data_IF_587330825593
#
_entry.id   IF_587330825593
#
_cell.length_a   1.000
_cell.length_b   1.000
_cell.length_c   1.000
_cell.angle_alpha   90.00
_cell.angle_beta   90.00
_cell.angle_gamma   90.00
#
_symmetry.space_group_name_H-M   'P 1'
#
loop_
_entity.id
_entity.type
_entity.pdbx_description
1 polymer ?
#
# COMPACT_ATOMS: atom_id res chain seq x y z
N UNK A 1 -10.76 18.41 -1.17
CA UNK A 1 -9.44 18.37 -0.88
C UNK A 1 -9.13 16.84 0.22
N UNK A 2 -7.74 16.01 0.27
CA UNK A 2 -7.27 15.17 0.33
C UNK A 2 -7.01 15.70 2.23
N UNK A 3 -7.26 15.04 3.28
CA UNK A 3 -7.32 14.81 4.22
C UNK A 3 -5.65 14.20 4.74
N UNK A 4 -5.11 14.70 4.81
CA UNK A 4 -3.56 14.08 5.58
C UNK A 4 -3.77 13.25 6.67
N UNK A 5 -2.98 12.35 6.87
CA UNK A 5 -2.95 11.37 8.58
C UNK A 5 -1.79 10.84 8.52
N UNK A 6 -1.76 11.02 9.90
CA UNK A 6 -0.50 10.40 10.54
C UNK A 6 -0.22 8.70 10.03
N UNK A 7 1.19 8.62 10.02
CA UNK A 7 1.68 7.50 10.03
C UNK A 7 0.68 6.22 10.96
N UNK A 8 0.51 6.17 12.05
CA UNK A 8 -0.15 5.53 12.84
C UNK A 8 -1.76 5.29 12.50
N UNK A 9 -2.23 6.34 12.07
CA UNK A 9 -3.69 6.85 11.70
C UNK A 9 -3.90 5.76 10.42
N UNK A 10 -2.96 5.69 9.50
CA UNK A 10 -2.78 5.32 7.85
C UNK A 10 -3.01 3.62 8.19
N UNK A 11 -2.08 3.44 9.01
CA UNK A 11 -1.57 2.03 9.33
C UNK A 11 -2.89 1.02 9.39
N UNK A 12 -3.34 2.09 10.41
CA UNK A 12 -4.93 1.61 11.28
C UNK A 12 -6.18 1.31 10.31
N UNK A 13 -6.14 2.58 9.66
CA UNK A 13 -7.47 2.46 8.33
C UNK A 13 -7.25 1.26 6.98
N UNK A 14 -5.76 1.43 7.17
CA UNK A 14 -5.23 0.71 5.58
C UNK A 14 -5.76 -0.74 5.98
N UNK A 15 -5.48 -1.43 7.50
CA UNK A 15 -5.85 -2.40 8.07
C UNK A 15 -7.45 -2.73 7.86
N UNK A 16 -7.63 -1.74 8.36
CA UNK A 16 -9.35 -1.58 8.80
C UNK A 16 -9.94 -2.29 7.38
N UNK A 17 -9.73 -1.47 6.42
CA UNK A 17 -10.45 -1.29 5.05
C UNK A 17 -9.85 -2.75 4.31
N UNK A 18 -9.06 -2.77 3.63
CA UNK A 18 -8.09 -3.83 2.78
C UNK A 18 -7.76 -5.45 3.59
N UNK A 19 -7.74 -5.57 4.73
CA UNK A 19 -7.45 -6.40 6.07
C UNK A 19 -8.73 -6.98 6.64
N UNK A 20 -9.70 -6.44 6.32
CA UNK A 20 -10.75 -6.66 7.62
C UNK A 20 -10.90 -8.14 7.65
N UNK A 21 -10.96 -9.01 6.60
CA UNK A 21 -11.48 -10.49 6.75
C UNK A 21 -10.11 -11.47 7.71
N UNK A 22 -8.77 -11.12 8.10
CA UNK A 22 -7.87 -11.41 8.40
C UNK A 22 -7.84 -11.32 9.70
N UNK A 23 -7.90 -13.07 10.45
CA UNK A 23 -7.88 -12.25 11.82
C UNK A 23 -6.60 -11.91 12.63
N UNK A 24 -6.86 -11.65 13.90
CA UNK A 24 -6.17 -10.05 14.55
C UNK A 24 -4.69 -11.25 14.75
N UNK A 25 -5.08 -12.13 14.85
CA UNK A 25 -4.15 -13.09 15.50
C UNK A 25 -2.82 -13.26 14.51
N UNK A 26 -3.57 -12.79 13.06
CA UNK A 26 -1.96 -13.32 12.09
C UNK A 26 -1.86 -11.80 11.76
N UNK A 27 -2.59 -10.83 12.02
CA UNK A 27 -2.26 -9.62 11.89
C UNK A 27 -1.56 -8.87 13.14
N UNK A 28 -0.98 -9.42 14.28
CA UNK A 28 -0.26 -9.47 15.62
C UNK A 28 1.14 -10.45 15.05
N UNK A 29 1.14 -11.40 14.58
CA UNK A 29 1.65 -12.14 14.22
C UNK A 29 2.65 -11.70 13.08
N UNK A 30 2.04 -11.68 12.07
CA UNK A 30 2.85 -11.09 10.71
C UNK A 30 3.39 -9.91 9.99
N UNK A 31 2.62 -8.97 10.92
CA UNK A 31 2.24 -7.54 10.76
C UNK A 31 3.00 -6.84 11.81
N UNK A 32 2.44 -6.79 13.09
CA UNK A 32 2.65 -5.79 14.41
C UNK A 32 3.82 -6.41 14.91
N UNK A 33 4.12 -7.47 15.12
CA UNK A 33 5.38 -8.28 15.74
C UNK A 33 6.55 -8.42 14.52
N UNK A 34 6.40 -7.93 13.04
CA UNK A 34 7.83 -7.86 12.46
C UNK A 34 8.00 -6.50 11.63
N UNK A 35 7.32 -5.27 12.29
CA UNK A 35 7.57 -3.85 12.22
C UNK A 35 6.48 -3.34 11.86
N UNK A 36 5.49 -3.58 11.68
CA UNK A 36 4.76 -3.32 10.97
C UNK A 36 4.91 -2.95 9.68
N UNK A 37 5.10 -3.60 9.02
CA UNK A 37 5.36 -4.16 7.43
C UNK A 37 4.03 -4.50 6.93
N UNK A 38 2.94 -3.50 6.14
CA UNK A 38 1.92 -4.05 5.98
C UNK A 38 1.68 -5.17 4.64
N UNK A 39 3.38 -4.69 3.68
CA UNK A 39 3.54 -5.60 2.53
C UNK A 39 3.46 -7.00 3.39
N UNK A 40 3.41 -7.76 4.44
CA UNK A 40 3.71 -9.00 4.61
C UNK A 40 2.39 -9.40 4.57
N UNK A 41 1.23 -8.87 4.99
CA UNK A 41 0.26 -9.44 4.42
C UNK A 41 -0.08 -10.45 3.13
N UNK A 42 0.75 -9.06 1.91
CA UNK A 42 0.55 -10.14 0.70
C UNK A 42 1.92 -11.53 0.97
N UNK A 43 3.23 -10.74 1.21
CA UNK A 43 4.32 -11.79 1.06
C UNK A 43 3.94 -13.21 2.06
N UNK A 44 3.21 -13.31 3.23
CA UNK A 44 2.65 -14.33 3.79
C UNK A 44 1.41 -14.83 3.57
N UNK A 45 1.09 -14.64 2.44
CA UNK A 45 -0.68 -15.37 1.77
C UNK A 45 -1.37 -15.37 2.52
N UNK A 46 -1.55 -13.81 3.63
CA UNK A 46 -2.90 -13.70 4.32
C UNK A 46 -4.07 -13.52 3.64
N UNK A 47 -4.18 -12.56 2.20
CA UNK A 47 -5.11 -12.40 1.46
C UNK A 47 -4.79 -13.40 0.38
N UNK A 48 -6.13 -14.15 -0.39
CA UNK A 48 -6.12 -14.74 -1.40
C UNK A 48 -5.57 -13.82 -2.68
N UNK A 49 -4.73 -14.89 -3.37
CA UNK A 49 -4.03 -14.21 -4.46
C UNK A 49 -4.91 -13.13 -5.80
N UNK A 50 -6.34 -13.99 -6.10
CA UNK A 50 -6.60 -13.27 -6.40
C UNK A 50 -7.59 -12.07 -6.12
N UNK A 51 -7.35 -11.52 -5.24
CA UNK A 51 -7.71 -9.92 -4.67
C UNK A 51 -6.59 -9.09 -5.43
N UNK A 52 -5.35 -9.35 -5.62
CA UNK A 52 -3.97 -8.58 -5.50
C UNK A 52 -3.45 -8.84 -6.96
N UNK A 53 -2.76 -7.74 -7.69
CA UNK A 53 -1.81 -7.93 -8.59
C UNK A 53 -0.59 -7.82 -8.31
N UNK A 54 0.72 -9.07 -8.83
CA UNK A 54 1.94 -8.01 -8.77
C UNK A 54 2.64 -8.44 -9.79
N UNK A 55 3.61 -7.69 -10.16
CA UNK A 55 4.72 -7.82 -11.11
C UNK A 55 4.79 -6.97 -12.12
N UNK A 56 4.70 -7.54 -13.51
CA UNK A 56 4.30 -5.95 -14.50
C UNK A 56 2.58 -5.58 -14.53
N UNK A 57 2.05 -6.60 -14.17
CA UNK A 57 0.38 -6.44 -14.16
C UNK A 57 0.17 -5.51 -13.08
N UNK A 58 0.50 -5.06 -11.90
CA UNK A 58 0.20 -4.45 -10.65
C UNK A 58 0.50 -2.78 -11.41
N UNK A 59 1.66 -3.06 -11.86
CA UNK A 59 2.52 -1.72 -12.52
C UNK A 59 1.25 -0.88 -13.09
N UNK A 60 1.00 -1.86 -14.28
CA UNK A 60 0.10 -0.93 -15.19
C UNK A 60 -0.89 -0.69 -14.90
N UNK A 61 -1.51 -1.47 -13.77
CA UNK A 61 -2.69 -1.21 -12.95
C UNK A 61 -2.85 0.38 -12.29
N UNK A 62 -1.45 0.36 -11.53
CA UNK A 62 -1.19 1.69 -10.99
C UNK A 62 -1.30 3.14 -12.16
N UNK A 63 -0.65 2.57 -13.41
CA UNK A 63 -0.15 3.65 -14.50
C UNK A 63 -1.67 4.03 -15.21
N UNK A 64 -2.44 3.31 -14.58
CA UNK A 64 -3.58 3.63 -15.73
C UNK A 64 -4.72 3.53 -15.28
N UNK A 65 -4.85 3.97 -13.45
CA UNK A 65 -5.86 4.35 -12.28
C UNK A 65 -6.10 5.66 -12.12
N UNK A 66 -6.90 6.47 -11.88
CA UNK A 66 -6.86 8.17 -11.70
C UNK A 66 -6.37 7.83 -10.29
N UNK A 67 -5.73 8.89 -10.27
CA UNK A 67 -4.49 9.27 -9.15
C UNK A 67 -5.05 10.59 -8.68
N UNK A 68 -5.99 11.19 -8.82
CA UNK A 68 -6.27 13.06 -9.13
C UNK A 68 -6.31 13.38 -7.68
N UNK A 69 -6.83 12.13 -6.38
CA UNK A 69 -6.82 12.59 -4.92
C UNK A 69 -5.91 11.24 -4.15
N UNK A 70 -5.25 10.81 -5.26
CA UNK A 70 -3.90 10.02 -4.15
C UNK A 70 -3.22 10.53 -3.43
N UNK A 71 -2.69 9.55 -2.10
CA UNK A 71 -2.01 9.79 -1.23
C UNK A 71 -0.99 8.58 -0.96
N UNK A 72 0.31 8.96 -0.34
CA UNK A 72 1.22 8.12 -0.29
C UNK A 72 1.69 8.18 1.16
N UNK A 73 2.44 7.16 1.53
CA UNK A 73 3.72 8.07 2.48
C UNK A 73 4.92 6.96 2.11
N UNK A 74 6.33 7.80 2.46
CA UNK A 74 7.49 7.23 2.58
C UNK A 74 7.30 6.23 3.50
N UNK A 75 7.46 4.83 3.91
CA UNK A 75 7.22 4.49 4.91
C UNK A 75 8.48 4.26 6.05
N UNK A 76 9.37 4.46 5.67
CA UNK A 76 10.74 5.33 6.41
C UNK A 76 11.27 6.46 6.36
N UNK A 77 10.47 6.99 5.89
CA UNK A 77 10.66 8.81 6.02
C UNK A 77 10.07 9.69 6.50
N UNK A 78 8.73 9.14 6.01
CA UNK A 78 7.33 10.19 6.22
C UNK A 78 6.34 9.86 7.74
N UNK A 79 5.96 10.82 8.09
CA UNK A 79 5.38 11.17 9.53
C UNK A 79 4.44 10.52 9.33
N UNK A 80 3.56 11.36 8.34
CA UNK A 80 2.49 11.62 7.82
C UNK A 80 2.49 11.39 6.41
N UNK A 81 0.91 11.06 5.51
CA UNK A 81 0.43 10.98 4.21
C UNK A 81 1.04 12.57 3.63
N UNK A 82 0.84 12.35 2.12
CA UNK A 82 1.89 13.40 1.65
C UNK A 82 0.74 13.04 0.03
N UNK A 83 0.40 14.40 -0.42
CA UNK A 83 -0.32 14.22 -1.65
C UNK A 83 0.50 13.26 -2.82
N UNK A 84 0.27 12.81 -4.00
CA UNK A 84 0.42 12.45 -5.42
C UNK A 84 0.94 13.68 -6.12
N UNK A 85 2.48 13.69 -6.53
CA UNK A 85 2.63 14.40 -7.37
C UNK A 85 2.44 14.35 -8.90
N UNK A 86 2.01 15.20 -9.91
CA UNK A 86 2.43 14.59 -11.33
C UNK A 86 3.43 13.34 -11.56
N UNK A 87 4.65 13.92 -11.29
CA UNK A 87 5.94 13.01 -11.63
C UNK A 87 5.92 11.48 -10.80
N UNK A 88 4.69 11.40 -9.97
CA UNK A 88 5.07 10.27 -9.01
C UNK A 88 3.47 9.29 -10.02
N UNK A 89 2.96 9.83 -11.02
CA UNK A 89 1.65 9.38 -11.38
C UNK A 89 2.42 7.70 -12.33
N UNK A 90 3.22 7.28 -11.87
CA UNK A 90 3.76 5.74 -12.74
C UNK A 90 4.22 5.01 -11.59
N UNK A 91 4.33 3.72 -12.13
CA UNK A 91 4.93 3.04 -10.75
C UNK A 91 6.48 3.56 -10.92
N UNK A 92 7.04 3.40 -12.40
CA UNK A 92 8.34 3.51 -12.15
C UNK A 92 8.96 4.99 -11.59
N UNK A 93 8.31 5.75 -11.42
CA UNK A 93 8.85 6.65 -10.56
C UNK A 93 9.22 6.57 -8.56
N UNK A 94 8.79 5.50 -8.54
CA UNK A 94 9.26 5.28 -7.03
C UNK A 94 9.95 4.08 -7.12
N UNK A 95 10.56 3.63 -8.00
CA UNK A 95 12.21 2.95 -8.33
C UNK A 95 13.25 3.65 -7.06
N UNK A 96 13.24 4.75 -6.87
CA UNK A 96 13.83 5.72 -5.53
C UNK A 96 14.05 5.44 -4.41
N UNK A 97 12.27 4.74 -4.04
CA UNK A 97 11.88 4.37 -2.54
C UNK A 97 12.03 3.46 -2.46
N UNK A 98 12.60 3.04 -1.04
CA UNK A 98 12.77 1.99 -0.22
C UNK A 98 11.58 1.21 -0.40
N UNK A 99 10.20 2.14 0.47
CA UNK A 99 8.82 1.05 0.63
C UNK A 99 8.05 2.90 0.70
N UNK A 100 6.98 2.05 -0.06
CA UNK A 100 5.84 3.21 -0.28
C UNK A 100 4.37 2.42 -0.03
N UNK A 101 3.77 2.74 0.39
CA UNK A 101 2.29 2.39 0.66
C UNK A 101 1.42 3.83 -0.69
N UNK A 102 0.64 3.67 -1.22
CA UNK A 102 -0.16 4.85 -1.86
C UNK A 102 -2.18 4.18 -2.15
N UNK A 103 -2.88 5.27 -1.42
CA UNK A 103 -3.81 4.94 -1.09
C UNK A 103 -4.97 5.64 -2.14
N UNK A 104 -6.06 6.02 -2.72
CA UNK A 104 -6.69 6.47 -3.00
C UNK A 104 -7.70 7.40 -1.67
N UNK A 105 -7.83 8.77 -1.46
CA UNK A 105 -8.86 9.31 -1.02
C UNK A 105 -9.36 8.52 0.17
N UNK A 106 -10.55 7.62 -0.91
CA UNK A 106 -11.33 6.79 -0.14
C UNK A 106 -10.64 5.41 0.20
N UNK A 107 -9.82 5.29 -0.02
CA UNK A 107 -9.54 4.11 0.22
C UNK A 107 -9.74 2.69 -0.72
N UNK A 108 -9.93 3.09 -2.31
CA UNK A 108 -10.55 2.34 -3.14
C UNK A 108 -9.63 1.21 -3.52
N UNK A 109 -8.53 1.87 -3.46
CA UNK A 109 -7.43 1.43 -3.99
C UNK A 109 -6.02 1.41 -3.46
N UNK A 110 -4.99 0.41 -3.39
CA UNK A 110 -3.83 0.72 -2.84
C UNK A 110 -2.99 0.19 -3.98
N UNK A 111 -1.65 0.46 -3.81
CA UNK A 111 -0.38 0.56 -4.44
C UNK A 111 0.80 0.36 -3.61
N UNK A 112 1.40 -0.79 -3.59
CA UNK A 112 2.43 -0.73 -2.73
C UNK A 112 3.86 -1.47 -3.32
N UNK A 113 5.05 -0.49 -3.02
CA UNK A 113 6.54 -1.39 -3.45
C UNK A 113 7.12 -1.25 -1.77
N UNK A 114 7.53 -2.60 -2.04
CA UNK A 114 8.45 -2.74 -0.51
C UNK A 114 9.87 -2.79 -0.85
N UNK A 115 10.63 -2.44 -0.01
CA UNK A 115 12.11 -2.64 0.29
C UNK A 115 12.78 -4.44 -0.39
N UNK A 116 12.05 -5.31 -0.50
CA UNK A 116 12.53 -6.24 -0.87
C UNK A 116 12.02 -6.68 -2.55
N UNK A 117 13.28 -6.77 -2.89
CA UNK A 117 13.44 -7.33 -4.76
C UNK A 117 12.42 -8.26 -4.99
N UNK A 118 12.20 -9.06 -4.11
CA UNK A 118 11.50 -10.88 -4.17
C UNK A 118 9.85 -10.38 -4.11
N UNK A 119 9.59 -9.29 -3.47
CA UNK A 119 8.27 -8.76 -2.97
C UNK A 119 7.85 -8.19 -3.41
N UNK A 120 6.58 -7.94 -4.40
CA UNK A 120 5.81 -7.21 -4.65
C UNK A 120 6.84 -6.43 -5.99
N UNK A 121 5.92 -5.45 -6.20
CA UNK A 121 4.71 -4.35 -6.12
C UNK A 121 3.99 -5.42 -5.87
N UNK A 122 2.88 -4.38 -5.37
CA UNK A 122 1.47 -4.79 -4.94
C UNK A 122 0.48 -4.20 -5.47
N UNK A 123 -0.98 -4.58 -6.21
CA UNK A 123 -1.98 -3.47 -6.25
C UNK A 123 -3.19 -4.47 -5.89
N UNK A 124 -4.09 -3.55 -4.95
CA UNK A 124 -4.99 -4.10 -4.79
C UNK A 124 -6.43 -3.39 -4.72
N UNK A 125 -7.46 -3.55 -5.57
CA UNK A 125 -8.45 -2.78 -5.46
C UNK A 125 -9.68 -3.72 -4.33
N UNK A 126 -10.51 -2.10 -3.48
CA UNK A 126 -10.96 -2.75 -2.69
C UNK A 126 -13.21 -2.79 -3.43
N UNK A 127 -13.63 -3.99 -3.22
CA UNK A 127 -15.10 -3.87 -3.76
C UNK A 127 -16.09 -3.14 -3.11
#
# INVERSE_FOLDING_TARGET
MVIHMTKNKFFSKWLEIFASNIPNKAIEKYVKATGNYIWHIFSWELLDKSLYLTGEAEKKAYDNIDKSEAVFIDWFEDEETKDITWDLKTANAFDGFAEVYVVDKDFKWTYIKTHENMCGPYFMKRN
#
